data_IF_306303289434
#
_entry.id   IF_306303289434
#
_cell.length_a   1.000
_cell.length_b   1.000
_cell.length_c   1.000
_cell.angle_alpha   90.00
_cell.angle_beta   90.00
_cell.angle_gamma   90.00
#
_symmetry.space_group_name_H-M   'P 1'
#
loop_
_entity.id
_entity.type
_entity.pdbx_description
1 polymer ?
#
# COMPACT_ATOMS: atom_id res chain seq x y z
N UNK A 1 24.50 -15.09 -21.35
CA UNK A 1 25.39 -14.58 -20.55
C UNK A 1 24.71 -13.73 -19.55
N UNK A 2 25.15 -13.85 -18.20
CA UNK A 2 24.12 -13.47 -17.28
C UNK A 2 25.90 -12.13 -16.77
N UNK A 3 25.42 -11.29 -15.55
CA UNK A 3 26.16 -10.28 -15.62
C UNK A 3 27.12 -10.59 -14.45
N UNK A 4 26.88 -11.03 -14.07
CA UNK A 4 27.84 -11.80 -13.32
C UNK A 4 28.91 -12.87 -13.61
N UNK A 5 28.49 -13.67 -14.93
CA UNK A 5 29.42 -14.46 -15.73
C UNK A 5 30.32 -13.69 -16.55
N UNK A 6 29.43 -12.27 -17.40
CA UNK A 6 30.52 -11.30 -18.04
C UNK A 6 31.44 -10.88 -17.07
N UNK A 7 31.36 -10.26 -15.87
CA UNK A 7 32.54 -9.68 -14.95
C UNK A 7 33.53 -10.97 -14.60
N UNK A 8 32.95 -11.98 -14.20
CA UNK A 8 34.02 -13.38 -14.18
C UNK A 8 34.55 -13.42 -15.16
N UNK A 9 34.26 -13.32 -16.26
CA UNK A 9 35.13 -13.62 -18.11
C UNK A 9 36.04 -12.19 -17.59
N UNK A 10 35.14 -11.12 -17.49
CA UNK A 10 36.50 -9.68 -17.78
C UNK A 10 37.41 -9.98 -16.87
N UNK A 11 37.32 -10.33 -15.70
CA UNK A 11 38.54 -9.97 -14.66
C UNK A 11 39.39 -11.31 -15.49
N UNK A 12 38.95 -12.50 -15.92
CA UNK A 12 39.79 -13.81 -16.33
C UNK A 12 40.92 -13.10 -17.35
N UNK A 13 39.51 -12.36 -18.49
CA UNK A 13 40.51 -11.85 -19.78
C UNK A 13 41.43 -10.88 -19.77
N UNK A 14 41.24 -10.44 -18.19
CA UNK A 14 42.43 -8.81 -17.77
C UNK A 14 43.30 -9.70 -17.06
N UNK A 15 43.38 -10.57 -16.50
CA UNK A 15 44.88 -11.29 -15.79
C UNK A 15 45.07 -11.98 -17.07
N UNK A 16 44.70 -12.89 -18.14
CA UNK A 16 45.54 -13.03 -18.95
C UNK A 16 46.30 -12.52 -20.25
N UNK A 17 45.15 -10.83 -20.28
CA UNK A 17 46.20 -9.80 -20.93
C UNK A 17 47.49 -9.40 -20.03
N UNK A 18 47.36 -9.28 -18.61
CA UNK A 18 48.60 -8.90 -17.52
C UNK A 18 48.93 -10.03 -17.95
N UNK A 19 48.56 -11.35 -17.65
CA UNK A 19 50.14 -12.94 -17.71
C UNK A 19 50.77 -12.27 -18.63
N UNK A 20 50.28 -12.15 -20.28
CA UNK A 20 50.48 -11.84 -21.23
C UNK A 20 51.38 -11.36 -21.42
N UNK A 21 51.21 -9.66 -21.27
CA UNK A 21 52.45 -8.59 -20.92
C UNK A 21 53.42 -9.02 -19.86
N UNK A 22 53.33 -9.46 -18.71
CA UNK A 22 54.51 -9.83 -17.88
C UNK A 22 55.33 -10.62 -17.81
N UNK A 23 54.71 -11.79 -18.86
CA UNK A 23 55.56 -12.52 -19.14
C UNK A 23 56.71 -12.39 -20.38
N UNK A 24 56.49 -10.74 -20.76
CA UNK A 24 58.24 -10.24 -21.31
C UNK A 24 59.56 -10.67 -20.38
N UNK A 25 60.36 -11.24 -20.76
CA UNK A 25 61.58 -11.33 -20.13
C UNK A 25 62.12 -10.00 -20.45
N UNK A 26 62.57 -9.22 -19.81
CA UNK A 26 63.57 -8.04 -20.39
C UNK A 26 64.34 -8.14 -21.12
N UNK A 27 64.73 -10.00 -21.30
CA UNK A 27 66.34 -10.18 -22.30
C UNK A 27 65.91 -10.84 -23.58
N UNK A 28 64.42 -10.39 -23.90
CA UNK A 28 63.95 -10.48 -25.33
C UNK A 28 64.06 -9.48 -26.62
N UNK A 29 64.90 -8.60 -26.36
CA UNK A 29 65.26 -7.38 -27.42
C UNK A 29 66.04 -8.02 -28.36
N UNK A 30 66.24 -9.29 -28.74
CA UNK A 30 67.27 -9.78 -29.94
C UNK A 30 65.69 -10.33 -30.66
N UNK A 31 65.23 -9.58 -31.53
CA UNK A 31 64.87 -9.50 -33.05
C UNK A 31 64.20 -10.61 -34.11
N UNK A 32 63.62 -11.60 -33.29
CA UNK A 32 62.86 -13.04 -33.75
C UNK A 32 61.71 -13.48 -33.25
N UNK A 33 61.36 -12.95 -32.12
CA UNK A 33 59.62 -13.40 -31.63
C UNK A 33 58.46 -12.24 -31.49
N UNK A 34 58.82 -11.02 -32.04
CA UNK A 34 57.68 -9.77 -31.99
C UNK A 34 56.60 -9.96 -32.39
N UNK A 35 56.51 -10.71 -33.82
CA UNK A 35 55.32 -10.52 -34.55
C UNK A 35 54.37 -11.59 -33.94
N UNK A 36 55.22 -12.61 -33.51
CA UNK A 36 53.80 -13.86 -33.22
C UNK A 36 52.77 -13.26 -31.76
N UNK A 37 53.86 -12.21 -30.77
CA UNK A 37 53.71 -11.87 -29.34
C UNK A 37 52.86 -10.96 -29.24
N UNK A 38 52.93 -9.42 -30.16
CA UNK A 38 52.04 -9.00 -30.82
C UNK A 38 50.64 -9.23 -31.08
N UNK A 39 50.64 -10.04 -31.77
CA UNK A 39 48.85 -10.80 -32.29
C UNK A 39 48.72 -11.81 -31.68
N UNK A 40 48.75 -12.19 -30.57
CA UNK A 40 48.33 -12.87 -29.11
C UNK A 40 47.89 -12.11 -27.94
N UNK A 41 48.94 -10.66 -27.99
CA UNK A 41 48.22 -9.85 -26.85
C UNK A 41 47.18 -8.76 -27.76
N UNK A 42 47.32 -8.31 -29.46
CA UNK A 42 46.09 -8.01 -29.62
C UNK A 42 44.68 -8.79 -29.80
N UNK A 43 44.97 -10.71 -29.77
CA UNK A 43 43.86 -11.54 -29.49
C UNK A 43 42.91 -11.19 -28.54
N UNK A 44 43.83 -11.03 -27.06
CA UNK A 44 43.56 -10.91 -25.49
C UNK A 44 42.83 -9.77 -25.53
N UNK A 45 43.63 -8.55 -26.37
CA UNK A 45 42.72 -7.15 -26.33
C UNK A 45 41.72 -7.34 -27.04
N UNK A 46 41.38 -7.92 -28.45
CA UNK A 46 40.16 -7.77 -28.94
C UNK A 46 39.12 -8.71 -27.75
N UNK A 47 39.61 -9.90 -27.41
CA UNK A 47 38.33 -10.69 -26.15
C UNK A 47 38.50 -9.71 -25.38
N UNK A 48 39.04 -9.32 -24.57
CA UNK A 48 38.67 -8.23 -23.56
C UNK A 48 37.69 -6.92 -23.89
N UNK A 49 38.00 -6.28 -25.20
CA UNK A 49 36.87 -5.28 -25.71
C UNK A 49 36.00 -5.91 -26.27
N UNK A 50 35.85 -7.14 -26.29
CA UNK A 50 34.35 -7.82 -26.55
C UNK A 50 33.31 -7.97 -25.32
N UNK A 51 34.19 -8.28 -24.43
CA UNK A 51 33.71 -8.29 -22.75
C UNK A 51 33.11 -7.57 -22.50
N UNK A 52 33.73 -6.14 -22.85
CA UNK A 52 33.13 -4.69 -22.38
C UNK A 52 32.09 -4.57 -22.96
N UNK A 53 32.11 -4.79 -24.29
CA UNK A 53 30.99 -4.44 -25.21
C UNK A 53 29.67 -4.86 -24.77
N UNK A 54 29.95 -6.56 -24.46
CA UNK A 54 28.65 -7.56 -24.09
C UNK A 54 28.15 -6.28 -22.77
N UNK A 55 29.08 -6.57 -22.15
CA UNK A 55 28.48 -5.81 -20.50
C UNK A 55 28.38 -4.64 -20.65
N UNK A 56 28.75 -3.24 -21.63
CA UNK A 56 27.85 -2.28 -21.60
C UNK A 56 26.27 -2.41 -22.51
N UNK A 57 26.17 -3.14 -23.47
CA UNK A 57 24.85 -3.91 -24.00
C UNK A 57 24.14 -4.78 -22.85
N UNK A 58 24.36 -5.08 -22.12
CA UNK A 58 23.49 -5.79 -21.21
C UNK A 58 22.94 -5.08 -20.03
N UNK A 59 24.13 -3.71 -19.30
CA UNK A 59 23.38 -2.60 -18.72
C UNK A 59 22.64 -1.93 -19.14
N UNK A 60 22.82 -1.39 -20.63
CA UNK A 60 21.86 -0.44 -20.96
C UNK A 60 20.36 -1.52 -21.62
N UNK A 61 20.49 -2.66 -21.26
CA UNK A 61 19.13 -3.74 -21.72
C UNK A 61 18.69 -3.64 -20.43
N UNK A 62 19.11 -3.80 -19.06
CA UNK A 62 18.88 -3.98 -17.95
C UNK A 62 18.34 -2.45 -17.74
N UNK A 63 18.60 -1.79 -17.90
CA UNK A 63 18.52 0.37 -17.71
C UNK A 63 17.19 0.39 -18.89
N UNK A 64 16.92 -0.13 -19.67
CA UNK A 64 15.64 -0.24 -20.56
C UNK A 64 14.67 -0.86 -20.05
N UNK A 65 15.11 -2.04 -19.72
CA UNK A 65 13.79 -3.13 -18.89
C UNK A 65 13.47 -2.45 -17.56
N UNK A 66 14.17 -1.80 -16.76
CA UNK A 66 13.77 -1.05 -15.14
C UNK A 66 13.00 0.20 -15.55
N UNK A 67 13.25 1.01 -16.51
CA UNK A 67 11.86 1.97 -16.92
C UNK A 67 11.02 1.49 -17.48
N UNK A 68 10.69 0.79 -18.52
CA UNK A 68 9.45 0.05 -18.83
C UNK A 68 9.23 -0.74 -17.59
N UNK A 69 9.50 -1.59 -16.82
CA UNK A 69 8.63 -2.14 -15.60
C UNK A 69 8.41 -1.12 -14.69
N UNK A 70 8.82 0.78 -14.33
CA UNK A 70 8.37 1.35 -13.85
C UNK A 70 7.48 2.03 -14.59
N UNK A 71 7.60 2.57 -15.18
CA UNK A 71 6.33 3.01 -16.62
C UNK A 71 4.88 1.85 -16.25
N UNK A 72 5.52 1.08 -16.38
CA UNK A 72 3.96 -0.43 -16.33
C UNK A 72 3.51 -0.10 -14.42
N UNK A 73 4.62 0.13 -13.75
CA UNK A 73 4.16 0.06 -12.70
C UNK A 73 3.07 1.01 -12.08
N UNK A 74 3.66 2.60 -12.50
CA UNK A 74 2.88 3.62 -12.67
C UNK A 74 1.54 3.88 -13.06
N UNK A 75 1.62 3.11 -14.34
CA UNK A 75 0.85 3.17 -14.74
C UNK A 75 -0.76 2.29 -14.01
N UNK A 76 -0.37 1.33 -13.11
CA UNK A 76 -1.52 0.82 -12.78
C UNK A 76 -1.35 1.28 -11.40
N UNK A 77 -0.61 1.65 -10.55
CA UNK A 77 -1.02 2.62 -9.40
C UNK A 77 -1.89 3.55 -9.69
N UNK A 78 -1.64 4.40 -11.13
CA UNK A 78 -2.63 5.16 -11.81
C UNK A 78 -3.90 4.79 -11.88
N UNK A 79 -4.27 3.07 -12.22
CA UNK A 79 -5.37 3.10 -12.63
C UNK A 79 -6.27 2.35 -11.05
N UNK A 80 -5.32 2.13 -10.33
CA UNK A 80 -5.71 1.87 -8.83
C UNK A 80 -6.97 2.93 -8.19
N UNK A 81 -5.52 4.02 -8.17
CA UNK A 81 -6.02 5.55 -7.67
C UNK A 81 -7.37 5.78 -8.45
N UNK A 82 -7.40 5.81 -9.62
CA UNK A 82 -8.67 6.53 -10.54
C UNK A 82 -9.93 5.65 -9.89
N UNK A 83 -9.63 4.29 -9.43
CA UNK A 83 -10.85 3.71 -9.30
C UNK A 83 -10.83 3.60 -7.90
N UNK A 84 -10.39 3.27 -6.83
CA UNK A 84 -10.38 4.11 -5.38
C UNK A 84 -11.36 5.53 -5.59
N UNK A 85 -10.91 6.76 -6.32
CA UNK A 85 -11.41 7.92 -6.26
C UNK A 85 -12.72 7.81 -6.53
N UNK A 86 -13.28 6.84 -7.48
CA UNK A 86 -14.32 6.38 -8.14
C UNK A 86 -15.35 6.23 -7.23
N UNK A 87 -14.86 4.62 -6.27
CA UNK A 87 -15.49 4.26 -5.25
C UNK A 87 -16.30 5.32 -4.37
N UNK A 88 -15.01 6.55 -3.80
CA UNK A 88 -14.94 7.21 -2.65
C UNK A 88 -15.72 8.14 -3.47
N UNK A 89 -16.61 8.75 -4.64
CA UNK A 89 -17.17 9.56 -5.19
C UNK A 89 -18.83 9.39 -5.10
N UNK A 90 -18.96 7.74 -5.15
CA UNK A 90 -20.02 6.64 -4.96
C UNK A 90 -20.48 7.06 -3.91
N UNK A 91 -19.62 6.67 -3.10
CA UNK A 91 -20.08 7.06 -1.71
C UNK A 91 -20.16 8.19 -1.03
N UNK A 92 -19.68 9.03 -1.37
CA UNK A 92 -20.15 11.13 -1.28
C UNK A 92 -21.34 11.08 -1.98
N UNK A 93 -21.87 10.43 -3.24
CA UNK A 93 -22.85 10.75 -3.86
C UNK A 93 -24.35 10.47 -2.68
N UNK A 94 -24.18 8.75 -2.44
CA UNK A 94 -25.22 8.40 -1.50
C UNK A 94 -25.47 9.04 -0.50
N UNK A 95 -23.95 9.44 0.30
CA UNK A 95 -24.36 10.16 1.59
C UNK A 95 -25.01 11.61 1.54
N UNK A 96 -24.54 12.11 0.06
CA UNK A 96 -25.18 13.67 -0.21
C UNK A 96 -26.98 13.15 -0.37
N UNK A 97 -27.19 11.95 -1.05
CA UNK A 97 -28.70 11.78 -1.46
C UNK A 97 -29.46 11.77 0.19
N UNK A 98 -28.66 10.87 1.15
CA UNK A 98 -29.59 10.70 2.54
C UNK A 98 -29.35 11.98 3.57
N UNK A 99 -28.46 13.18 2.81
CA UNK A 99 -28.72 14.05 3.67
C UNK A 99 -29.75 15.46 3.00
N UNK A 100 -30.05 15.04 1.88
CA UNK A 100 -31.40 15.79 0.98
C UNK A 100 -32.90 14.96 1.73
N UNK A 101 -32.63 13.96 1.84
CA UNK A 101 -33.37 13.03 2.25
C UNK A 101 -33.85 13.48 3.90
N UNK A 102 -33.13 13.39 4.74
CA UNK A 102 -32.91 14.06 6.10
C UNK A 102 -33.45 15.86 6.54
N UNK A 103 -33.23 16.42 5.53
CA UNK A 103 -33.39 18.15 5.50
C UNK A 103 -34.53 18.08 5.20
N UNK A 104 -35.42 16.88 4.74
CA UNK A 104 -36.62 16.98 4.13
C UNK A 104 -37.59 16.12 5.26
N UNK A 105 -37.17 15.33 6.15
CA UNK A 105 -37.68 14.28 6.54
C UNK A 105 -37.67 14.82 8.32
N UNK A 106 -36.51 15.98 8.66
CA UNK A 106 -36.77 16.51 9.74
C UNK A 106 -37.90 17.66 10.04
N UNK A 107 -37.99 18.08 9.15
CA UNK A 107 -38.86 19.22 9.51
C UNK A 107 -40.18 18.82 10.08
N UNK A 108 -40.23 17.64 9.09
CA UNK A 108 -41.49 16.98 9.17
C UNK A 108 -41.67 16.30 10.72
N UNK A 109 -40.71 15.54 11.13
CA UNK A 109 -41.04 15.03 12.53
C UNK A 109 -41.09 16.02 13.62
N UNK A 110 -40.04 16.84 13.38
CA UNK A 110 -40.72 18.27 14.07
C UNK A 110 -42.22 18.53 14.23
N UNK A 111 -42.84 18.93 13.25
CA UNK A 111 -44.00 19.55 13.21
C UNK A 111 -44.91 18.45 13.58
N UNK A 112 -44.91 17.12 13.74
CA UNK A 112 -45.41 15.51 14.21
C UNK A 112 -45.31 15.39 15.63
N UNK A 113 -43.99 15.67 16.35
CA UNK A 113 -43.91 16.33 18.05
C UNK A 113 -44.45 17.30 18.55
N UNK A 114 -44.20 18.20 17.83
CA UNK A 114 -44.88 19.23 18.40
C UNK A 114 -46.68 19.34 18.68
N UNK A 115 -46.79 18.93 17.18
CA UNK A 115 -48.38 18.07 17.37
C UNK A 115 -48.96 17.16 18.15
N UNK A 116 -48.37 16.04 18.32
CA UNK A 116 -48.27 15.21 19.76
C UNK A 116 -48.45 15.90 21.09
N UNK A 117 -47.30 16.64 20.78
CA UNK A 117 -47.42 17.27 22.64
C UNK A 117 -48.08 18.35 22.35
N UNK A 118 -49.11 19.11 21.65
CA UNK A 118 -50.01 19.70 21.77
C UNK A 118 -51.21 19.28 22.50
N UNK A 119 -50.91 17.65 21.65
CA UNK A 119 -52.66 16.72 21.46
C UNK A 119 -52.23 15.77 23.19
N UNK A 120 -51.14 16.50 23.71
CA UNK A 120 -51.08 15.69 25.11
C UNK A 120 -51.61 17.26 26.46
N UNK A 121 -51.10 18.30 25.97
CA UNK A 121 -51.44 19.54 27.05
C UNK A 121 -53.26 19.45 26.66
N UNK A 122 -54.01 19.04 26.34
CA UNK A 122 -55.38 18.97 26.63
C UNK A 122 -55.84 18.40 27.68
N UNK A 123 -54.90 18.95 28.56
CA UNK A 123 -55.60 18.34 30.11
C UNK A 123 -56.51 17.38 30.45
N UNK A 124 -56.78 16.30 29.57
CA UNK A 124 -57.78 15.29 30.20
C UNK A 124 -57.22 13.55 30.23
N UNK A 125 -55.61 13.72 29.94
CA UNK A 125 -55.25 12.18 29.59
C UNK A 125 -54.45 11.78 30.62
N UNK A 126 -54.36 12.17 32.00
CA UNK A 126 -53.47 11.68 32.85
C UNK A 126 -54.25 11.67 34.26
N UNK A 127 -55.12 12.57 34.75
CA UNK A 127 -55.83 12.76 35.97
C UNK A 127 -56.98 11.60 35.98
N UNK A 128 -57.61 10.83 34.81
CA UNK A 128 -58.95 10.33 34.87
C UNK A 128 -59.36 9.16 36.14
N UNK A 129 -57.92 8.43 36.09
CA UNK A 129 -57.83 7.38 36.92
C UNK A 129 -56.91 7.14 38.55
N UNK A 130 -57.00 8.16 39.04
CA UNK A 130 -56.36 7.91 40.11
C UNK A 130 -57.36 7.75 40.95
N UNK A 131 -58.18 6.98 40.77
CA UNK A 131 -58.77 6.30 42.26
C UNK A 131 -57.96 6.18 43.66
N UNK A 132 -57.39 7.05 43.67
CA UNK A 132 -56.85 6.93 45.80
C UNK A 132 -57.09 5.59 46.23
N UNK A 133 -56.48 4.52 46.69
CA UNK A 133 -56.71 3.38 47.48
C UNK A 133 -57.03 3.99 48.26
N UNK A 134 -57.77 3.37 49.75
CA UNK A 134 -57.46 3.71 50.86
C UNK A 134 -56.27 3.15 51.55
N UNK A 135 -56.19 4.15 52.73
CA UNK A 135 -54.31 4.12 53.17
C UNK A 135 -54.90 2.80 54.17
N UNK A 136 -53.84 1.65 53.21
CA UNK A 136 -53.14 0.91 54.62
C UNK A 136 -52.19 0.52 54.47
N UNK A 137 -51.78 1.13 56.14
CA UNK A 137 -50.86 0.98 56.93
C UNK A 137 -50.21 -0.59 56.78
N UNK A 138 -48.89 -1.10 56.31
CA UNK A 138 -48.12 -1.66 56.91
C UNK A 138 -46.99 -1.84 56.53
N UNK A 139 -45.73 -1.66 57.33
CA UNK A 139 -44.15 -1.60 56.67
C UNK A 139 -44.09 -3.05 56.36
N UNK A 140 -43.45 -3.51 55.19
CA UNK A 140 -42.34 -4.64 55.70
C UNK A 140 -41.32 -4.49 54.19
N UNK A 141 -39.93 -4.94 54.49
CA UNK A 141 -39.06 -5.24 53.63
C UNK A 141 -39.19 -6.84 53.10
N UNK A 142 -38.06 -6.46 51.76
CA UNK A 142 -37.66 -7.72 51.18
C UNK A 142 -37.84 -7.99 49.95
N UNK A 143 -37.37 -8.28 48.92
CA UNK A 143 -36.28 -9.26 48.77
C UNK A 143 -35.70 -9.10 47.03
N UNK A 144 -34.65 -8.66 46.56
CA UNK A 144 -34.04 -9.42 45.20
C UNK A 144 -34.72 -9.65 44.00
N UNK A 145 -33.89 -9.98 42.73
CA UNK A 145 -32.31 -10.37 42.05
C UNK A 145 -32.52 -9.44 40.95
N UNK A 146 -30.98 -9.63 40.66
CA UNK A 146 -30.15 -9.71 39.65
C UNK A 146 -31.17 -10.46 38.47
N UNK A 147 -30.46 -9.82 37.41
CA UNK A 147 -29.94 -10.83 35.76
C UNK A 147 -29.00 -9.55 35.26
N UNK A 148 -27.89 -10.18 34.81
CA UNK A 148 -26.92 -10.19 33.69
C UNK A 148 -27.28 -9.50 32.30
N UNK A 149 -27.29 -8.43 31.90
CA UNK A 149 -26.77 -8.40 30.47
C UNK A 149 -25.30 -7.87 30.08
N UNK A 150 -24.75 -8.74 29.35
CA UNK A 150 -22.93 -8.46 28.82
C UNK A 150 -22.90 -7.27 28.20
N UNK A 151 -22.45 -6.43 29.05
CA UNK A 151 -21.81 -5.06 27.77
C UNK A 151 -20.20 -5.53 27.53
N UNK A 152 -20.31 -6.42 26.34
CA UNK A 152 -18.91 -6.59 25.46
C UNK A 152 -18.44 -5.60 24.64
N UNK A 153 -18.27 -4.33 25.57
CA UNK A 153 -17.43 -3.24 24.86
C UNK A 153 -15.99 -3.74 24.26
N UNK A 154 -15.85 -4.21 22.74
CA UNK A 154 -15.08 -4.23 22.64
C UNK A 154 -13.97 -3.50 22.06
N UNK A 155 -13.02 -2.95 23.20
CA UNK A 155 -12.01 -2.03 23.09
C UNK A 155 -11.28 -1.86 21.87
N UNK A 156 -11.94 -0.88 20.71
CA UNK A 156 -11.14 -1.07 18.98
C UNK A 156 -9.74 0.21 19.87
N UNK A 157 -8.40 -0.17 20.26
CA UNK A 157 -6.98 -0.07 20.23
C UNK A 157 -6.85 0.61 18.74
N UNK A 158 -6.62 2.06 18.24
CA UNK A 158 -5.96 2.29 17.41
C UNK A 158 -4.53 2.79 17.65
N UNK A 159 -4.03 2.04 16.59
CA UNK A 159 -2.00 2.27 17.05
C UNK A 159 -2.15 3.83 16.33
N UNK A 160 -1.94 4.57 16.78
CA UNK A 160 -1.17 6.16 16.48
C UNK A 160 0.17 5.63 15.23
N UNK A 161 -0.66 6.38 14.27
CA UNK A 161 1.09 6.11 13.31
C UNK A 161 1.71 7.69 13.16
#
# INVERSE_FOLDING_TARGET
MSLTELTNKLAKEFDECLETILALPEQQQQQQNKEGQEKGLNEQLAGLRYTFLQLESQLKNMKTKALQDKELSLKEMNRLLKRDIEIKKRAIETYVTKLDEWDKEIPILIEQSNRAMASRLNGYDFDSDIATPPAQTTNDVQQQNDDDDDDDDEDVEFEEV
#
